data_IF_809921977798
#
_entry.id   IF_809921977798
#
_cell.length_a   1.000
_cell.length_b   1.000
_cell.length_c   1.000
_cell.angle_alpha   90.00
_cell.angle_beta   90.00
_cell.angle_gamma   90.00
#
_symmetry.space_group_name_H-M   'P 1'
#
loop_
_entity.id
_entity.type
_entity.pdbx_description
1 polymer ?
#
# COMPACT_ATOMS: atom_id res chain seq x y z
N UNK A 1 -6.01 9.34 15.92
CA UNK A 1 -7.19 8.38 15.95
C UNK A 1 -7.04 7.35 14.59
N UNK A 2 -6.86 6.12 15.00
CA UNK A 2 -6.59 5.29 13.63
C UNK A 2 -7.52 6.12 12.21
N UNK A 3 -7.48 5.63 11.03
CA UNK A 3 -8.76 6.21 9.82
C UNK A 3 -9.88 5.81 10.34
N UNK A 4 -10.41 7.24 9.86
CA UNK A 4 -12.02 7.26 9.95
C UNK A 4 -12.24 6.53 9.67
N UNK A 5 -12.61 6.22 8.37
CA UNK A 5 -12.47 5.00 7.48
C UNK A 5 -11.67 4.12 6.95
N UNK A 6 -11.75 3.05 6.53
CA UNK A 6 -10.96 2.73 6.18
C UNK A 6 -11.72 1.72 4.58
N UNK A 7 -10.89 0.81 3.55
CA UNK A 7 -11.51 -0.12 2.92
C UNK A 7 -10.79 0.01 1.17
N UNK A 8 -11.42 -0.99 0.56
CA UNK A 8 -10.79 -1.06 -1.08
C UNK A 8 -12.02 -0.30 -2.05
N UNK A 9 -11.25 0.77 -2.83
CA UNK A 9 -11.89 1.18 -3.87
C UNK A 9 -11.63 -0.35 -5.22
N UNK A 10 -12.95 -1.00 -5.95
CA UNK A 10 -12.58 -1.32 -6.79
C UNK A 10 -13.51 -0.54 -8.14
N UNK A 11 -12.41 -0.58 -9.57
CA UNK A 11 -13.20 -0.55 -10.58
C UNK A 11 -11.94 -0.39 -11.54
N UNK A 12 -12.55 0.44 -13.40
CA UNK A 12 -11.34 0.43 -14.02
C UNK A 12 -10.58 1.15 -13.90
N UNK A 13 -9.43 1.50 -14.14
CA UNK A 13 -8.33 2.80 -14.27
C UNK A 13 -8.97 3.25 -15.41
N UNK A 14 -9.23 4.89 -15.45
CA UNK A 14 -9.35 5.39 -16.80
C UNK A 14 -7.97 6.11 -17.60
N UNK A 15 -7.16 7.02 -16.48
CA UNK A 15 -6.11 7.33 -16.44
C UNK A 15 -5.36 7.30 -15.10
N UNK A 16 -3.70 7.67 -15.40
CA UNK A 16 -3.32 7.85 -14.05
C UNK A 16 -2.28 9.53 -14.78
N UNK A 17 -1.69 11.03 -13.83
CA UNK A 17 -1.24 11.69 -13.94
C UNK A 17 -0.36 11.80 -12.87
N UNK A 18 0.99 12.40 -12.47
CA UNK A 18 1.91 12.96 -11.47
C UNK A 18 1.62 14.59 -11.28
N UNK A 19 1.71 14.58 -9.79
CA UNK A 19 1.70 16.32 -9.37
C UNK A 19 2.29 17.16 -10.37
N UNK A 20 2.07 18.30 -10.64
CA UNK A 20 2.96 19.08 -11.28
C UNK A 20 3.69 19.63 -10.48
N UNK A 21 5.10 19.56 -10.86
CA UNK A 21 6.42 20.62 -9.86
C UNK A 21 5.91 21.99 -9.94
N UNK A 22 5.30 22.58 -9.00
CA UNK A 22 5.06 23.78 -8.52
C UNK A 22 6.08 24.48 -6.83
N UNK A 23 5.95 25.29 -6.88
CA UNK A 23 6.64 25.98 -5.40
C UNK A 23 5.69 25.31 -4.47
N UNK A 24 4.51 25.10 -4.92
CA UNK A 24 3.53 24.83 -3.75
C UNK A 24 3.03 23.16 -3.34
N UNK A 25 4.18 22.05 -4.00
CA UNK A 25 4.40 21.17 -4.08
C UNK A 25 4.43 20.40 -2.68
N UNK A 26 3.77 20.26 -1.51
CA UNK A 26 3.86 19.90 -0.35
C UNK A 26 4.08 18.56 -0.07
N UNK A 27 3.40 17.57 -1.03
CA UNK A 27 3.83 16.29 -1.31
C UNK A 27 3.15 15.52 -2.62
N UNK A 28 3.99 14.48 -3.11
CA UNK A 28 4.02 14.36 -4.50
C UNK A 28 2.96 13.21 -4.31
N UNK A 29 2.46 12.77 -4.95
CA UNK A 29 1.07 11.62 -5.56
C UNK A 29 1.65 11.45 -7.19
N UNK A 30 1.26 10.69 -7.47
CA UNK A 30 0.47 9.79 -8.53
C UNK A 30 -1.10 9.63 -8.44
N UNK A 31 -1.70 10.51 -9.04
CA UNK A 31 -2.87 10.91 -9.15
C UNK A 31 -3.62 9.30 -10.07
N UNK A 32 -4.27 8.90 -9.51
CA UNK A 32 -5.50 7.28 -10.31
C UNK A 32 -6.63 7.90 -10.54
N UNK A 33 -7.54 8.47 -11.66
CA UNK A 33 -8.84 8.23 -11.96
C UNK A 33 -9.15 7.11 -12.07
N UNK A 34 -10.18 6.46 -11.29
CA UNK A 34 -10.89 5.19 -11.59
C UNK A 34 -12.39 5.10 -11.76
N UNK A 35 -12.66 4.79 -12.67
CA UNK A 35 -14.06 4.66 -13.09
C UNK A 35 -14.86 3.59 -12.56
N UNK A 36 -16.14 3.74 -11.53
CA UNK A 36 -17.00 2.84 -10.97
C UNK A 36 -18.33 3.34 -10.78
N UNK A 37 -19.31 2.66 -10.34
CA UNK A 37 -20.87 3.23 -11.05
C UNK A 37 -21.48 4.40 -10.20
N UNK A 38 -20.97 4.30 -9.31
CA UNK A 38 -21.26 5.95 -8.91
C UNK A 38 -20.18 7.18 -9.46
N UNK A 39 -19.64 7.06 -10.11
CA UNK A 39 -18.85 7.96 -11.29
C UNK A 39 -16.96 7.82 -10.96
N UNK A 40 -16.25 8.62 -11.11
CA UNK A 40 -14.73 8.31 -11.41
C UNK A 40 -14.45 9.10 -9.43
N UNK A 41 -13.66 7.95 -9.49
CA UNK A 41 -12.69 8.21 -7.92
C UNK A 41 -11.19 8.97 -7.95
N UNK A 42 -10.92 9.95 -7.62
CA UNK A 42 -9.61 10.42 -7.60
C UNK A 42 -8.80 9.90 -6.67
N UNK A 43 -8.14 8.95 -7.05
CA UNK A 43 -7.06 8.46 -5.85
C UNK A 43 -5.77 9.28 -5.86
N UNK A 44 -5.27 9.63 -4.84
CA UNK A 44 -3.59 10.03 -4.41
C UNK A 44 -3.09 8.95 -4.08
N UNK A 45 -1.82 8.47 -4.60
CA UNK A 45 -1.26 7.57 -4.40
C UNK A 45 0.07 8.07 -3.83
N UNK A 46 0.63 8.11 -2.49
CA UNK A 46 1.85 8.55 -1.86
C UNK A 46 2.90 8.32 -1.87
N UNK A 47 3.73 9.00 -3.28
CA UNK A 47 5.30 8.51 -3.51
C UNK A 47 6.60 9.57 -3.26
N UNK A 48 6.20 10.66 -2.36
CA UNK A 48 6.71 11.42 -0.89
C UNK A 48 5.98 12.50 0.10
N UNK A 49 6.81 12.76 0.80
CA UNK A 49 6.73 13.59 1.77
C UNK A 49 7.05 15.23 1.57
N UNK A 50 6.78 15.81 2.25
CA UNK A 50 7.09 17.24 2.06
C UNK A 50 8.70 17.86 2.41
N UNK A 51 8.89 17.17 3.83
CA UNK A 51 10.48 17.57 3.59
C UNK A 51 11.28 16.38 4.22
N UNK A 52 11.18 15.13 3.54
CA UNK A 52 12.38 14.14 3.54
C UNK A 52 13.40 14.19 2.86
N UNK A 53 14.66 14.41 3.82
CA UNK A 53 15.78 14.28 2.83
C UNK A 53 16.64 12.84 2.84
N UNK A 54 15.37 12.05 2.71
CA UNK A 54 15.79 10.60 2.88
C UNK A 54 14.48 9.62 2.06
N UNK A 55 13.46 10.35 1.34
CA UNK A 55 12.97 9.82 0.40
C UNK A 55 11.99 8.83 0.60
N UNK A 56 10.92 8.43 -0.21
CA UNK A 56 9.81 7.55 -0.06
C UNK A 56 10.48 6.03 0.15
N UNK A 57 9.78 5.05 0.93
CA UNK A 57 10.35 3.94 0.32
C UNK A 57 9.01 2.92 -0.12
N UNK A 58 9.44 1.83 -1.10
CA UNK A 58 8.38 1.37 -2.23
C UNK A 58 8.70 -0.30 -2.29
N UNK A 59 7.80 -0.90 -2.46
CA UNK A 59 7.89 -2.40 -2.51
C UNK A 59 6.83 -2.34 -4.34
N UNK A 60 7.62 -3.21 -5.34
CA UNK A 60 6.83 -3.91 -6.39
C UNK A 60 6.89 -4.94 -6.71
N UNK A 61 5.82 -5.64 -6.59
CA UNK A 61 5.80 -7.45 -6.58
C UNK A 61 4.36 -7.99 -7.51
N UNK A 62 3.99 -9.50 -7.25
CA UNK A 62 3.10 -9.84 -7.71
C UNK A 62 2.88 -10.92 -6.81
N UNK A 63 1.20 -10.65 -6.75
CA UNK A 63 0.22 -11.18 -5.59
C UNK A 63 -0.75 -12.74 -6.22
N UNK A 64 -1.01 -13.68 -5.82
CA UNK A 64 -2.40 -14.19 -6.38
C UNK A 64 -3.39 -13.37 -5.46
N UNK A 65 -4.29 -13.79 -6.11
CA UNK A 65 -6.13 -13.32 -5.75
C UNK A 65 -5.95 -13.59 -4.43
N UNK A 66 -6.27 -15.02 -4.30
CA UNK A 66 -6.92 -15.38 -3.16
C UNK A 66 -5.80 -15.15 -1.94
N UNK A 67 -4.88 -14.20 -1.79
CA UNK A 67 -4.09 -13.70 -0.88
C UNK A 67 -4.83 -12.26 -0.52
N UNK A 68 -5.83 -12.23 -1.26
CA UNK A 68 -6.50 -10.74 -0.52
C UNK A 68 -7.82 -11.62 -0.37
N UNK A 69 -8.28 -12.89 -0.46
CA UNK A 69 -9.33 -13.05 -0.04
C UNK A 69 -9.91 -12.31 1.44
N UNK A 70 -11.41 -11.85 1.22
CA UNK A 70 -12.45 -12.18 0.66
C UNK A 70 -12.52 -10.94 -0.48
N UNK A 71 -12.00 -9.74 -0.39
CA UNK A 71 -11.57 -8.93 -1.54
C UNK A 71 -10.35 -8.97 -2.56
N UNK A 72 -10.76 -10.37 -3.40
CA UNK A 72 -9.70 -10.22 -4.34
C UNK A 72 -10.75 -9.82 -5.58
N UNK A 73 -11.82 -9.80 -5.54
CA UNK A 73 -12.95 -9.08 -6.82
C UNK A 73 -14.40 -8.92 -6.29
N UNK A 74 -14.07 -7.60 -5.39
CA UNK A 74 -15.31 -7.21 -5.04
C UNK A 74 -16.09 -6.38 -5.97
N UNK A 75 -17.50 -6.21 -6.05
CA UNK A 75 -17.93 -5.68 -6.69
C UNK A 75 -17.49 -4.06 -7.18
N UNK A 76 -17.59 -3.71 -8.38
CA UNK A 76 -17.03 -1.93 -9.16
C UNK A 76 -17.71 -0.74 -7.66
N UNK A 77 -16.88 -0.27 -7.31
CA UNK A 77 -17.29 0.73 -6.21
C UNK A 77 -16.20 0.34 -4.81
N UNK A 78 -16.54 1.24 -3.66
CA UNK A 78 -16.09 1.22 -2.75
C UNK A 78 -16.73 0.50 -1.55
N UNK A 79 -15.62 -0.78 -1.07
CA UNK A 79 -16.19 -1.01 0.21
C UNK A 79 -15.32 -1.29 1.34
N UNK A 80 -16.21 -0.56 2.73
CA UNK A 80 -15.32 -0.76 3.70
C UNK A 80 -15.41 -2.14 4.22
N UNK A 81 -14.28 -1.92 5.23
CA UNK A 81 -13.10 -3.36 5.41
C UNK A 81 -13.16 -3.19 7.15
N UNK A 82 -13.72 -4.43 7.74
CA UNK A 82 -13.06 -4.30 9.12
C UNK A 82 -11.31 -4.43 9.24
N UNK A 83 -10.80 -3.43 9.86
CA UNK A 83 -9.67 -3.69 10.25
C UNK A 83 -9.07 -4.40 11.35
N UNK A 84 -8.88 -5.94 10.46
CA UNK A 84 -8.60 -6.63 11.44
C UNK A 84 -8.14 -8.19 10.47
N UNK A 85 -7.32 -8.82 10.83
CA UNK A 85 -6.80 -9.93 10.50
C UNK A 85 -7.99 -11.03 9.31
N UNK A 86 -7.69 -11.17 8.35
CA UNK A 86 -8.73 -12.25 7.36
C UNK A 86 -10.11 -10.90 7.03
N UNK A 87 -9.96 -9.89 6.78
CA UNK A 87 -11.22 -9.29 6.37
C UNK A 87 -10.84 -8.61 5.11
N UNK A 88 -9.72 -8.99 4.84
CA UNK A 88 -9.08 -8.24 3.64
C UNK A 88 -8.49 -7.47 3.92
N UNK A 89 -8.12 -6.28 4.74
CA UNK A 89 -7.50 -5.38 4.72
C UNK A 89 -5.96 -5.44 5.62
N UNK A 90 -5.16 -4.94 4.95
CA UNK A 90 -3.95 -5.13 4.41
C UNK A 90 -2.86 -4.58 5.32
N UNK A 91 -2.04 -4.90 6.17
CA UNK A 91 -0.85 -4.56 7.10
C UNK A 91 0.41 -4.79 6.55
N UNK A 92 1.37 -4.45 6.22
CA UNK A 92 2.88 -4.75 5.69
C UNK A 92 3.45 -5.30 6.75
N UNK A 93 3.16 -5.29 7.94
CA UNK A 93 4.21 -6.05 8.97
C UNK A 93 3.60 -7.37 9.89
N UNK A 94 2.30 -7.45 9.95
CA UNK A 94 1.29 -8.50 10.05
C UNK A 94 0.42 -9.76 8.96
N UNK A 95 0.57 -8.92 7.76
CA UNK A 95 -0.01 -10.10 7.20
C UNK A 95 1.10 -10.86 6.53
N UNK A 96 0.64 -12.16 6.68
CA UNK A 96 1.80 -13.42 6.46
C UNK A 96 2.34 -13.52 4.54
N UNK A 97 1.35 -12.83 4.00
CA UNK A 97 2.35 -12.68 2.41
C UNK A 97 2.71 -11.18 2.17
N UNK A 98 2.39 -10.10 3.17
CA UNK A 98 3.27 -9.08 3.06
C UNK A 98 4.43 -8.49 3.43
N UNK A 99 4.19 -9.00 4.85
CA UNK A 99 5.34 -9.38 5.82
C UNK A 99 6.67 -9.59 5.26
N UNK A 100 7.48 -9.02 5.56
CA UNK A 100 9.23 -9.00 5.17
C UNK A 100 9.23 -10.20 6.78
N UNK A 101 9.52 -11.45 6.41
CA UNK A 101 9.83 -12.44 7.27
C UNK A 101 11.13 -12.77 7.30
N UNK A 102 12.18 -12.58 8.43
CA UNK A 102 13.18 -12.84 8.73
C UNK A 102 13.20 -14.10 8.85
N UNK A 103 13.85 -15.15 8.14
CA UNK A 103 13.67 -16.72 8.76
C UNK A 103 13.44 -16.51 10.13
N UNK A 104 12.57 -17.70 10.72
CA UNK A 104 12.34 -18.66 11.77
C UNK A 104 11.88 -17.90 12.98
N UNK A 105 10.79 -17.97 13.60
CA UNK A 105 9.74 -17.88 14.73
C UNK A 105 10.69 -19.21 15.75
N UNK A 106 12.10 -20.05 15.53
CA UNK A 106 12.09 -20.73 16.81
C UNK A 106 13.65 -20.68 16.78
N UNK A 107 14.35 -19.19 17.17
CA UNK A 107 15.37 -19.31 17.89
C UNK A 107 16.73 -19.61 17.17
N UNK A 108 16.64 -20.29 15.92
CA UNK A 108 17.93 -20.92 14.97
C UNK A 108 18.06 -20.75 13.98
N UNK A 109 19.03 -20.37 13.31
CA UNK A 109 18.88 -19.80 11.67
C UNK A 109 18.60 -21.25 11.35
N UNK A 110 17.84 -21.63 10.27
CA UNK A 110 17.15 -22.79 9.55
C UNK A 110 18.51 -22.79 8.40
N UNK A 111 18.85 -23.95 8.60
CA UNK A 111 19.93 -24.75 7.83
C UNK A 111 20.43 -24.20 6.22
N UNK A 112 21.02 -23.26 6.21
CA UNK A 112 21.42 -22.55 4.80
C UNK A 112 20.41 -23.44 3.43
N UNK A 113 20.42 -24.63 3.32
CA UNK A 113 19.76 -25.32 2.03
C UNK A 113 18.04 -25.25 2.48
N UNK A 114 17.82 -25.00 3.57
CA UNK A 114 16.07 -24.73 3.83
C UNK A 114 15.99 -23.64 3.96
N UNK A 115 17.04 -22.70 4.35
CA UNK A 115 17.07 -20.91 4.21
C UNK A 115 16.48 -21.27 2.13
N UNK A 116 17.60 -21.74 1.64
CA UNK A 116 17.28 -21.26 0.35
C UNK A 116 16.05 -21.93 -0.53
N UNK A 117 15.64 -22.75 -0.30
CA UNK A 117 14.19 -22.77 -0.30
C UNK A 117 13.12 -22.24 -0.40
N UNK A 118 13.20 -21.55 1.00
CA UNK A 118 12.14 -21.02 1.62
C UNK A 118 12.14 -19.38 1.25
N UNK A 119 13.62 -18.95 0.39
CA UNK A 119 13.74 -17.76 0.10
C UNK A 119 13.45 -17.75 -1.40
N UNK A 120 13.20 -19.27 -2.31
CA UNK A 120 12.81 -19.64 -3.83
C UNK A 120 11.44 -19.69 -3.69
N UNK A 121 10.79 -20.14 -2.46
CA UNK A 121 8.99 -20.18 -1.90
C UNK A 121 8.61 -18.51 -1.71
N UNK A 122 9.74 -17.91 -1.37
CA UNK A 122 9.14 -16.80 -0.70
C UNK A 122 10.31 -15.93 -0.40
N UNK A 123 10.74 -15.32 -2.42
CA UNK A 123 11.72 -14.25 -2.15
C UNK A 123 11.86 -13.08 -1.36
N UNK A 124 12.59 -12.96 -0.76
CA UNK A 124 12.55 -11.43 0.41
C UNK A 124 12.19 -10.48 -0.19
N UNK A 125 11.67 -9.43 0.12
CA UNK A 125 10.54 -8.51 -0.87
C UNK A 125 11.22 -6.80 0.20
N UNK A 126 12.52 -6.81 0.03
CA UNK A 126 13.56 -5.48 0.31
C UNK A 126 12.74 -4.55 -0.03
N UNK A 127 12.32 -3.25 1.14
CA UNK A 127 12.16 -1.51 0.70
C UNK A 127 13.41 -1.09 -0.32
N UNK A 128 12.61 -0.56 -1.51
CA UNK A 128 13.81 0.19 -2.46
C UNK A 128 13.50 2.12 -1.79
N UNK A 129 14.21 2.66 -1.30
CA UNK A 129 14.50 3.59 -1.40
C UNK A 129 15.06 4.76 -2.17
N UNK A 130 14.24 5.92 -2.17
CA UNK A 130 15.16 6.74 -3.39
C UNK A 130 13.60 8.02 -3.92
N UNK A 131 13.58 8.70 -4.39
CA UNK A 131 12.93 9.87 -4.66
C UNK A 131 11.38 9.80 -5.15
N UNK A 132 10.80 10.39 -5.27
CA UNK A 132 9.57 10.94 -5.71
C UNK A 132 9.33 9.93 -7.47
N UNK A 133 10.36 10.49 -8.16
CA UNK A 133 10.51 10.10 -9.30
C UNK A 133 11.01 8.54 -9.90
N UNK A 134 11.45 8.27 -8.91
CA UNK A 134 11.97 6.72 -8.86
C UNK A 134 10.88 5.93 -8.71
N UNK A 135 9.93 6.38 -7.17
CA UNK A 135 8.92 5.78 -6.82
C UNK A 135 7.83 5.71 -7.59
N UNK A 136 7.22 7.04 -8.53
CA UNK A 136 6.44 7.43 -9.39
C UNK A 136 6.79 6.27 -11.05
N UNK A 137 8.40 6.10 -10.95
CA UNK A 137 8.60 5.46 -12.39
C UNK A 137 8.32 3.94 -11.80
N UNK A 138 8.49 3.29 -10.42
CA UNK A 138 8.54 2.35 -10.07
C UNK A 138 6.83 1.53 -9.99
N UNK A 139 6.02 2.77 -9.63
CA UNK A 139 4.35 2.36 -9.62
C UNK A 139 3.62 2.62 -10.79
N UNK A 140 3.96 3.36 -12.25
CA UNK A 140 3.52 3.42 -13.39
C UNK A 140 3.23 2.43 -14.12
N UNK A 141 4.87 1.68 -14.42
CA UNK A 141 4.62 0.23 -15.24
C UNK A 141 3.25 -0.89 -15.20
N UNK A 142 2.78 -1.01 -13.54
CA UNK A 142 1.26 -1.32 -13.01
C UNK A 142 0.27 -0.87 -13.83
N UNK A 143 0.36 0.26 -14.04
CA UNK A 143 -0.60 1.29 -14.21
C UNK A 143 -1.71 1.02 -15.65
N UNK A 144 -1.67 0.29 -16.04
CA UNK A 144 -2.61 0.24 -17.54
C UNK A 144 -4.04 0.47 -17.59
N UNK A 145 -4.21 1.44 -18.05
CA UNK A 145 -5.66 2.13 -18.24
C UNK A 145 -6.37 1.08 -18.91
N UNK A 146 -7.97 1.24 -18.55
CA UNK A 146 -8.45 0.21 -18.77
C UNK A 146 -8.18 -1.64 -18.57
N UNK A 147 -7.79 -1.50 -17.16
CA UNK A 147 -7.54 -2.58 -16.42
C UNK A 147 -8.22 -2.46 -14.93
N UNK A 148 -9.00 -3.81 -14.39
CA UNK A 148 -9.12 -3.57 -13.24
C UNK A 148 -8.10 -3.03 -12.09
N UNK A 149 -8.55 -2.45 -11.03
CA UNK A 149 -7.43 -1.98 -10.26
C UNK A 149 -8.00 -2.39 -8.23
N UNK A 150 -7.52 -2.36 -7.72
CA UNK A 150 -8.12 -2.13 -6.37
C UNK A 150 -6.91 -1.07 -5.98
N UNK A 151 -7.46 -0.40 -5.06
CA UNK A 151 -7.02 1.43 -4.52
C UNK A 151 -7.37 0.86 -2.79
N UNK A 152 -6.30 0.61 -1.92
CA UNK A 152 -6.63 0.40 -0.54
C UNK A 152 -5.98 1.87 0.10
N UNK A 153 -7.08 2.01 1.05
CA UNK A 153 -6.44 3.50 1.86
C UNK A 153 -8.11 3.71 2.41
N UNK A 154 -8.02 5.32 3.16
CA UNK A 154 -9.72 6.01 3.36
C UNK A 154 -10.07 6.51 2.13
N UNK A 155 -11.36 6.57 2.29
CA UNK A 155 -12.30 7.57 1.05
C UNK A 155 -12.21 8.81 1.41
N UNK A 156 -12.60 9.86 0.94
CA UNK A 156 -12.46 11.27 0.97
C UNK A 156 -13.86 11.54 1.76
N UNK A 157 -14.18 12.42 2.79
CA UNK A 157 -15.18 13.05 3.16
C UNK A 157 -15.99 13.69 2.53
N UNK A 158 -15.70 13.87 1.45
CA UNK A 158 -16.25 14.89 0.18
C UNK A 158 -15.85 14.49 -0.71
N UNK A 159 -17.28 13.97 -2.00
CA UNK A 159 -16.89 13.44 -2.91
C UNK A 159 -15.96 12.31 -3.46
N UNK A 160 -16.04 11.73 -4.45
CA UNK A 160 -15.49 10.53 -4.72
C UNK A 160 -13.98 9.98 -4.76
N UNK A 161 -13.08 10.00 -3.88
CA UNK A 161 -12.00 9.82 -4.12
C UNK A 161 -11.52 8.87 -3.34
N UNK A 162 -9.87 8.73 -2.93
CA UNK A 162 -9.16 7.70 -2.01
C UNK A 162 -7.80 8.46 -1.63
N UNK A 163 -7.55 8.35 -0.43
CA UNK A 163 -6.16 8.79 0.19
C UNK A 163 -5.62 7.91 1.34
N UNK A 164 -4.58 8.19 1.52
CA UNK A 164 -4.18 7.68 2.45
C UNK A 164 -3.49 6.25 2.39
N UNK A 165 -2.88 6.30 1.15
CA UNK A 165 -2.87 5.17 0.27
C UNK A 165 -0.80 4.84 0.41
N UNK A 166 -0.52 4.89 1.72
CA UNK A 166 0.41 4.52 1.76
C UNK A 166 0.43 3.37 3.39
N UNK A 167 1.78 2.97 3.75
CA UNK A 167 1.71 2.26 5.27
C UNK A 167 1.07 3.49 6.35
N UNK A 168 0.05 2.92 7.12
CA UNK A 168 -0.51 3.80 8.14
C UNK A 168 -0.20 3.38 9.37
N UNK A 169 1.06 3.18 9.47
CA UNK A 169 1.92 2.87 10.95
C UNK A 169 2.98 3.06 11.20
N UNK A 170 3.06 3.03 12.09
CA UNK A 170 4.91 3.63 12.50
C UNK A 170 5.32 4.99 12.17
N UNK A 171 4.08 5.77 12.25
CA UNK A 171 4.89 7.42 12.34
C UNK A 171 5.34 7.99 13.97
N UNK A 172 6.31 8.57 14.09
CA UNK A 172 6.89 9.10 15.22
C UNK A 172 5.76 9.32 16.08
N UNK A 173 6.31 9.45 17.19
CA UNK A 173 6.05 9.86 18.53
C UNK A 173 5.56 11.65 18.56
N UNK A 174 4.92 12.34 18.54
CA UNK A 174 4.50 13.81 18.48
C UNK A 174 4.54 14.17 17.71
N UNK A 175 4.59 13.21 16.26
CA UNK A 175 4.66 13.69 14.90
C UNK A 175 2.82 14.36 14.61
N UNK A 176 2.62 15.04 13.55
CA UNK A 176 1.01 15.42 13.21
C UNK A 176 0.41 14.41 12.91
N UNK A 177 0.92 13.17 12.60
CA UNK A 177 0.34 11.73 11.81
C UNK A 177 0.03 10.73 13.23
N UNK A 178 0.95 11.05 14.23
CA UNK A 178 0.80 9.79 15.23
C UNK A 178 -0.43 9.48 15.56
N UNK A 179 -0.95 10.23 15.56
CA UNK A 179 -3.25 9.93 15.97
C UNK A 179 -3.27 8.80 14.75
N UNK A 180 -2.95 8.78 13.96
CA UNK A 180 -3.57 7.97 12.46
C UNK A 180 -3.10 6.58 12.42
N UNK A 181 -2.17 6.49 13.44
CA UNK A 181 -1.40 5.05 13.42
C UNK A 181 -2.88 4.17 13.74
N UNK A 182 -2.44 3.15 13.15
CA UNK A 182 -2.95 1.88 13.39
C UNK A 182 -2.70 0.91 12.45
N UNK A 183 -3.65 -0.81 12.91
CA UNK A 183 -2.73 -1.98 12.36
C UNK A 183 -3.90 -2.15 11.22
N UNK A 184 -3.74 -3.17 10.43
CA UNK A 184 -4.53 -3.29 9.21
C UNK A 184 -5.33 -2.68 8.79
N UNK A 185 -4.76 -1.28 8.02
CA UNK A 185 -5.19 -0.08 7.81
C UNK A 185 -4.44 -0.13 6.63
N UNK A 186 -3.45 -0.62 6.27
CA UNK A 186 -2.21 0.13 5.32
C UNK A 186 -3.09 0.24 3.84
N UNK A 187 -2.48 1.10 3.21
CA UNK A 187 -2.89 1.43 1.64
C UNK A 187 -2.20 0.32 0.73
N UNK A 188 -2.74 0.32 -0.61
CA UNK A 188 -2.02 -0.02 -1.82
C UNK A 188 -2.44 -0.08 -3.12
N UNK A 189 -1.54 -0.13 -3.78
CA UNK A 189 -2.63 0.10 -4.72
C UNK A 189 -2.21 -1.27 -5.99
N UNK A 190 -3.18 -1.90 -6.61
CA UNK A 190 -2.93 -3.03 -7.23
C UNK A 190 -4.01 -2.85 -8.86
N UNK A 191 -2.91 -3.73 -9.63
CA UNK A 191 -3.88 -4.14 -11.31
C UNK A 191 -3.80 -5.51 -11.31
N UNK A 192 -4.94 -5.74 -11.27
CA UNK A 192 -5.21 -6.84 -12.11
C UNK A 192 -4.89 -7.46 -13.53
N UNK A 193 -4.34 -8.16 -13.11
CA UNK A 193 -3.22 -8.78 -15.08
C UNK A 193 -4.47 -10.21 -15.72
N UNK A 194 -3.97 -10.09 -17.27
CA UNK A 194 -4.89 -11.07 -17.66
C UNK A 194 -4.40 -12.60 -17.09
N UNK A 195 -3.36 -12.63 -16.37
CA UNK A 195 -3.23 -14.21 -16.08
C UNK A 195 -3.95 -14.12 -14.46
N UNK A 196 -4.71 -13.51 -14.06
CA UNK A 196 -5.68 -13.17 -12.75
C UNK A 196 -4.66 -12.79 -11.23
N UNK A 197 -3.40 -12.81 -11.27
CA UNK A 197 -2.52 -11.94 -10.70
C UNK A 197 -2.91 -10.51 -10.35
N UNK A 198 -2.08 -10.19 -8.98
CA UNK A 198 -2.13 -8.82 -8.96
C UNK A 198 -0.46 -8.04 -9.06
N UNK A 199 -0.14 -7.32 -9.82
CA UNK A 199 0.75 -6.23 -9.81
C UNK A 199 0.37 -5.25 -8.59
N UNK A 200 1.62 -5.52 -7.63
CA UNK A 200 0.99 -4.61 -6.65
C UNK A 200 1.97 -3.76 -5.97
N UNK A 201 1.78 -2.58 -6.26
CA UNK A 201 2.48 -1.37 -5.47
C UNK A 201 2.19 -0.75 -3.72
N UNK A 202 3.41 -0.85 -3.20
CA UNK A 202 3.17 -0.57 -2.21
C UNK A 202 3.82 0.16 -1.24
N UNK A 203 3.64 1.63 -0.79
CA UNK A 203 4.61 2.63 0.01
C UNK A 203 4.57 3.14 1.25
N UNK A 204 5.52 3.51 1.57
CA UNK A 204 5.73 4.09 3.18
C UNK A 204 6.68 4.95 3.35
N UNK A 205 6.66 6.16 3.86
CA UNK A 205 7.66 7.18 4.52
C UNK A 205 8.78 6.15 4.87
N UNK A 206 10.24 7.35 4.46
CA UNK A 206 11.00 6.83 5.27
C UNK A 206 11.26 7.28 7.18
N UNK A 207 10.18 8.27 7.38
CA UNK A 207 10.46 8.60 8.62
C UNK A 207 9.25 7.52 9.65
N UNK A 208 8.51 6.78 8.94
CA UNK A 208 8.22 5.45 9.76
C UNK A 208 9.04 4.50 9.92
N UNK A 209 8.53 3.78 11.15
CA UNK A 209 9.48 2.98 11.75
C UNK A 209 8.59 1.59 12.23
N UNK A 210 10.00 0.43 11.87
CA UNK A 210 9.36 -0.93 12.14
C UNK A 210 10.23 -1.54 13.32
N UNK A 211 9.97 -2.56 14.17
CA UNK A 211 8.73 -3.07 14.18
C UNK A 211 7.50 -1.72 14.83
N UNK A 212 6.26 -2.12 14.72
CA UNK A 212 4.95 -1.67 15.71
C UNK A 212 4.26 -2.43 16.64
N UNK A 213 3.88 -1.61 17.60
CA UNK A 213 2.96 -2.15 18.70
C UNK A 213 1.41 -2.58 17.96
N UNK A 214 0.66 -3.45 19.10
CA UNK A 214 -0.65 -3.46 18.64
C UNK A 214 -1.59 -2.25 18.13
N UNK A 215 -1.15 -1.45 18.64
CA UNK A 215 -1.56 0.26 17.82
C UNK A 215 -1.65 0.73 16.94
N UNK A 216 -0.55 0.05 16.17
CA UNK A 216 1.09 0.50 14.84
C UNK A 216 1.35 1.60 15.85
N UNK A 217 1.70 1.52 16.46
CA UNK A 217 3.02 2.66 17.15
C UNK A 217 4.12 2.43 16.75
N UNK A 218 5.45 2.87 16.64
CA UNK A 218 6.70 2.27 16.76
C UNK A 218 7.60 2.06 18.51
N UNK A 219 8.19 0.87 18.17
CA UNK A 219 8.37 0.36 19.11
C UNK A 219 10.01 0.57 19.10
#
# INVERSE_FOLDING_TARGET
MPLENYGVLSGTLHRHFRDRPDDQGRWFHVHLEVDAPAGRYACAIDVDSKHSAVGVQWKVFTLHASVLDPVASPAPGYHDLARTSGSGALDYLRHPALADRPGCLLGGHPPRWFQRILDRLHPPRPWVSGSYLEASAALEPILVAGRPVLVFGEPFDEGLGMHNVHQNQGDPYGSQWWPDNGIWQDGATLTRRPDGLFDVFVSRFSTQKEPTDENGHPV
#
